data_IF_659981359582
#
_entry.id   IF_659981359582
#
_cell.length_a   1.000
_cell.length_b   1.000
_cell.length_c   1.000
_cell.angle_alpha   90.00
_cell.angle_beta   90.00
_cell.angle_gamma   90.00
#
_symmetry.space_group_name_H-M   'P 1'
#
loop_
_entity.id
_entity.type
_entity.pdbx_description
1 polymer ?
#
# COMPACT_ATOMS: atom_id res chain seq x y z
N UNK A 1 8.32 0.69 21.21
CA UNK A 1 9.02 -1.11 21.55
C UNK A 1 8.15 -1.86 21.02
N UNK A 2 6.71 -2.11 21.51
CA UNK A 2 5.47 -3.03 20.65
C UNK A 2 5.73 -2.87 19.31
N UNK A 3 5.67 -1.82 18.81
CA UNK A 3 5.95 -1.72 17.04
C UNK A 3 7.76 -2.82 16.22
N UNK A 4 8.92 -2.82 17.39
CA UNK A 4 9.83 -3.74 17.03
C UNK A 4 9.51 -5.35 16.80
N UNK A 5 8.82 -6.01 17.94
CA UNK A 5 8.17 -7.20 17.99
C UNK A 5 7.54 -7.64 16.46
N UNK A 6 6.49 -6.70 16.64
CA UNK A 6 5.56 -6.97 15.73
C UNK A 6 6.25 -6.93 14.07
N UNK A 7 7.63 -6.35 13.74
CA UNK A 7 8.38 -6.32 12.57
C UNK A 7 8.71 -7.86 12.37
N UNK A 8 8.80 -8.77 13.36
CA UNK A 8 9.14 -10.06 13.02
C UNK A 8 7.74 -10.36 12.34
N UNK A 9 6.89 -10.33 12.57
CA UNK A 9 5.70 -11.32 11.56
C UNK A 9 6.12 -10.48 10.14
N UNK A 10 6.52 -11.43 8.98
CA UNK A 10 6.09 -11.03 7.70
C UNK A 10 5.16 -10.25 7.35
N UNK A 11 3.32 -10.71 7.50
CA UNK A 11 2.35 -10.18 7.32
C UNK A 11 2.39 -8.55 7.82
N UNK A 12 3.07 -8.50 8.95
CA UNK A 12 2.96 -7.18 9.68
C UNK A 12 3.62 -6.13 8.98
N UNK A 13 5.34 -6.91 8.99
CA UNK A 13 5.80 -5.65 8.51
C UNK A 13 5.84 -5.32 6.90
N UNK A 14 5.16 -6.21 6.35
CA UNK A 14 4.46 -5.42 4.73
C UNK A 14 3.42 -4.52 4.82
N UNK A 15 2.50 -4.98 5.74
CA UNK A 15 1.47 -3.70 6.21
C UNK A 15 2.21 -2.86 6.43
N UNK A 16 3.18 -2.72 7.29
CA UNK A 16 3.73 -1.52 7.95
C UNK A 16 4.17 -0.32 7.05
N UNK A 17 5.24 -1.09 6.12
CA UNK A 17 6.02 -0.87 5.28
C UNK A 17 5.01 0.19 3.56
N UNK A 18 3.78 -0.74 3.69
CA UNK A 18 3.03 -0.24 2.48
C UNK A 18 2.51 1.08 2.93
N UNK A 19 1.74 1.01 4.52
CA UNK A 19 1.59 2.38 5.23
C UNK A 19 2.42 3.81 5.41
N UNK A 20 3.94 2.82 5.49
CA UNK A 20 4.86 4.39 5.62
C UNK A 20 5.06 4.76 3.98
N UNK A 21 5.72 4.23 3.03
CA UNK A 21 5.43 3.91 1.63
C UNK A 21 4.40 5.23 1.25
N UNK A 22 2.94 4.79 1.60
CA UNK A 22 1.69 5.58 1.26
C UNK A 22 2.31 6.63 2.07
N UNK A 23 2.17 7.20 3.08
CA UNK A 23 2.50 7.88 4.42
C UNK A 23 3.70 9.01 3.31
N UNK A 24 4.97 8.18 2.91
CA UNK A 24 5.56 9.20 2.55
C UNK A 24 5.20 9.35 1.04
N UNK A 25 4.87 9.08 0.07
CA UNK A 25 4.41 9.61 -1.18
C UNK A 25 3.33 10.63 -0.94
N UNK A 26 2.17 10.92 -0.12
CA UNK A 26 1.19 11.71 0.31
C UNK A 26 1.76 13.02 0.75
N UNK A 27 2.59 12.80 1.18
CA UNK A 27 3.05 13.99 2.17
C UNK A 27 2.76 15.44 1.34
N UNK A 28 3.53 15.37 0.30
CA UNK A 28 3.28 16.56 -0.98
C UNK A 28 2.40 16.93 -1.21
N UNK A 29 1.25 15.56 -1.08
CA UNK A 29 -0.11 15.90 -1.84
C UNK A 29 -0.92 17.10 -0.32
N UNK A 30 -0.84 16.73 0.65
CA UNK A 30 -0.90 16.89 1.56
C UNK A 30 -0.63 18.38 2.18
N UNK A 31 0.75 18.88 1.78
CA UNK A 31 1.31 20.13 1.48
C UNK A 31 0.61 21.00 0.44
N UNK A 32 0.37 20.50 -0.88
CA UNK A 32 -0.46 20.89 -1.88
C UNK A 32 -2.03 21.19 -1.67
N UNK A 33 -2.59 20.70 -0.71
CA UNK A 33 -3.98 20.68 -0.04
C UNK A 33 -3.87 21.94 0.91
N UNK A 34 -2.67 21.56 2.00
CA UNK A 34 -2.80 22.95 2.97
C UNK A 34 -2.66 24.06 2.10
N UNK A 35 -1.71 24.27 1.43
CA UNK A 35 -1.44 25.52 0.25
C UNK A 35 -2.98 25.99 -0.64
N UNK A 36 -3.61 25.07 -0.75
CA UNK A 36 -4.78 25.41 -1.70
C UNK A 36 -6.08 26.05 -0.45
N UNK A 37 -5.98 25.13 0.49
CA UNK A 37 -6.71 25.96 1.57
C UNK A 37 -6.71 27.34 1.82
N UNK A 38 -5.43 26.94 2.45
CA UNK A 38 -5.28 28.81 2.26
C UNK A 38 -5.52 29.76 1.50
N UNK A 39 -4.81 29.33 0.25
CA UNK A 39 -5.20 30.52 -0.47
C UNK A 39 -6.37 30.62 -0.71
N UNK A 40 -7.59 29.67 -0.88
CA UNK A 40 -9.39 29.81 -1.13
C UNK A 40 -9.92 30.63 0.42
N UNK A 41 -9.46 30.58 1.16
CA UNK A 41 -9.34 30.53 2.78
C UNK A 41 -9.36 32.76 2.91
N UNK A 42 -7.67 33.00 2.09
CA UNK A 42 -7.40 34.27 1.84
C UNK A 42 -8.44 34.67 0.61
N UNK A 43 -8.82 34.03 -0.60
CA UNK A 43 -9.93 34.58 -1.07
C UNK A 43 -11.15 34.73 -0.83
N UNK A 44 -11.81 33.65 0.21
CA UNK A 44 -13.09 34.01 0.70
C UNK A 44 -12.75 35.30 1.83
N UNK A 45 -12.01 35.24 2.37
CA UNK A 45 -11.66 36.99 3.60
C UNK A 45 -11.72 37.98 2.64
N UNK A 46 -10.63 38.20 1.53
CA UNK A 46 -10.66 39.02 0.43
C UNK A 46 -12.46 39.61 -0.20
N UNK A 47 -12.71 38.76 -0.56
CA UNK A 47 -14.61 38.85 -1.47
C UNK A 47 -15.46 38.99 0.16
N UNK A 48 -15.52 38.69 1.20
CA UNK A 48 -16.28 39.43 2.14
C UNK A 48 -15.88 40.24 2.65
N UNK A 49 -14.24 40.91 3.18
CA UNK A 49 -14.23 42.04 3.33
C UNK A 49 -14.32 43.20 1.75
N UNK A 50 -14.14 42.96 0.86
CA UNK A 50 -14.20 43.89 0.07
C UNK A 50 -15.72 44.15 -0.03
N UNK A 51 -16.94 43.23 0.00
CA UNK A 51 -18.47 43.35 0.10
C UNK A 51 -18.54 44.22 1.27
N UNK A 52 -17.82 44.74 2.42
CA UNK A 52 -18.56 45.06 3.64
C UNK A 52 -17.90 46.36 3.95
N UNK A 53 -17.17 46.93 2.93
CA UNK A 53 -16.96 48.57 2.78
C UNK A 53 -18.30 49.57 2.72
N UNK A 54 -19.06 49.19 1.61
CA UNK A 54 -20.38 50.33 1.16
C UNK A 54 -21.37 49.96 1.85
N UNK A 55 -21.65 49.08 3.32
CA UNK A 55 -22.97 49.09 3.87
C UNK A 55 -22.65 48.91 5.17
N UNK A 56 -23.54 49.58 6.43
CA UNK A 56 -23.49 49.40 7.65
C UNK A 56 -23.72 48.29 7.67
N UNK A 57 -23.45 47.66 8.13
CA UNK A 57 -23.68 46.08 8.32
C UNK A 57 -24.45 45.66 9.44
N UNK A 58 -25.36 44.90 9.22
CA UNK A 58 -26.08 44.10 10.31
C UNK A 58 -25.30 43.36 11.17
N UNK A 59 -25.50 43.27 12.51
CA UNK A 59 -24.65 42.61 13.29
C UNK A 59 -25.09 41.04 13.25
N UNK A 60 -26.08 40.36 12.56
CA UNK A 60 -26.22 39.22 12.77
C UNK A 60 -25.75 38.22 11.71
N UNK A 61 -24.60 38.82 10.60
CA UNK A 61 -24.14 38.05 10.24
C UNK A 61 -23.24 36.67 10.20
N UNK A 62 -24.04 35.36 9.52
CA UNK A 62 -23.06 33.92 9.99
C UNK A 62 -21.89 33.46 9.07
N UNK A 63 -21.34 34.46 8.83
CA UNK A 63 -20.06 34.36 8.32
C UNK A 63 -18.73 34.60 9.22
N UNK A 64 -18.26 33.88 9.85
CA UNK A 64 -16.79 34.62 10.57
C UNK A 64 -16.02 35.87 9.65
N UNK A 65 -15.55 36.67 10.33
CA UNK A 65 -14.84 37.58 9.79
C UNK A 65 -13.54 37.06 10.40
N UNK A 66 -13.33 36.17 11.41
CA UNK A 66 -12.04 35.93 11.68
C UNK A 66 -11.27 34.86 10.74
N UNK A 67 -9.79 35.14 10.71
CA UNK A 67 -8.75 34.26 9.02
C UNK A 67 -9.57 32.84 9.69
N UNK A 68 -9.45 32.53 10.97
CA UNK A 68 -9.59 31.04 11.74
C UNK A 68 -10.95 30.69 11.16
N UNK A 69 -11.78 31.55 11.36
CA UNK A 69 -13.01 30.78 10.83
C UNK A 69 -13.45 30.38 9.71
N UNK A 70 -13.07 31.70 8.59
CA UNK A 70 -13.01 31.30 7.38
C UNK A 70 -12.35 29.62 6.79
N UNK A 71 -11.02 29.63 7.73
CA UNK A 71 -10.86 28.47 7.18
C UNK A 71 -11.54 27.36 7.90
N UNK A 72 -12.46 27.39 8.67
CA UNK A 72 -13.11 26.35 9.43
C UNK A 72 -14.18 26.14 7.78
N UNK A 73 -14.48 27.04 7.99
CA UNK A 73 -15.70 27.33 6.96
C UNK A 73 -14.92 26.49 5.42
N UNK A 74 -13.80 26.50 5.10
CA UNK A 74 -13.22 26.10 3.56
C UNK A 74 -13.02 24.73 3.69
N UNK A 75 -12.96 24.12 5.23
CA UNK A 75 -12.82 22.82 5.60
C UNK A 75 -14.31 21.75 5.91
N UNK A 76 -14.91 23.11 6.53
CA UNK A 76 -16.25 22.50 5.73
C UNK A 76 -17.14 21.76 5.00
N UNK A 77 -16.40 23.25 4.34
CA UNK A 77 -17.20 23.09 2.86
C UNK A 77 -16.68 21.73 1.75
N UNK A 78 -15.15 21.67 1.86
CA UNK A 78 -14.26 20.97 1.70
C UNK A 78 -14.85 19.22 1.94
N UNK A 79 -15.23 19.15 3.15
CA UNK A 79 -16.50 17.86 3.71
C UNK A 79 -17.69 18.10 3.33
N UNK A 80 -18.40 19.17 1.98
CA UNK A 80 -19.71 19.10 2.03
C UNK A 80 -20.65 19.70 2.93
N UNK A 81 -19.98 20.53 3.52
CA UNK A 81 -21.18 21.32 4.47
C UNK A 81 -21.20 22.39 4.13
N UNK A 82 -22.54 22.83 3.75
CA UNK A 82 -22.56 24.08 2.99
C UNK A 82 -23.53 24.78 3.94
N UNK A 83 -23.94 24.62 5.27
CA UNK A 83 -24.65 24.87 5.84
C UNK A 83 -24.72 26.75 6.30
N UNK A 84 -23.30 26.93 6.36
CA UNK A 84 -23.26 28.59 6.69
C UNK A 84 -23.24 29.15 5.84
N UNK A 85 -23.22 28.88 4.34
CA UNK A 85 -23.37 29.53 3.03
C UNK A 85 -24.98 29.84 2.77
N UNK A 86 -25.83 28.85 3.30
CA UNK A 86 -27.20 28.71 3.12
C UNK A 86 -28.28 30.04 3.49
N UNK A 87 -27.56 30.34 4.62
CA UNK A 87 -28.40 31.68 5.63
C UNK A 87 -28.29 33.28 5.02
N UNK A 88 -26.87 33.26 4.27
CA UNK A 88 -26.54 34.29 3.64
C UNK A 88 -26.75 34.62 2.25
N UNK A 89 -26.96 33.52 1.37
CA UNK A 89 -27.27 33.41 0.12
C UNK A 89 -28.95 33.41 0.19
N UNK A 90 -29.78 33.49 1.38
CA UNK A 90 -31.57 33.49 0.86
C UNK A 90 -31.95 34.83 1.44
N UNK A 91 -31.27 35.39 2.22
CA UNK A 91 -31.68 36.86 2.67
C UNK A 91 -32.22 37.58 1.89
N UNK A 92 -33.13 38.54 1.17
CA UNK A 92 -33.60 39.46 0.71
C UNK A 92 -33.70 39.38 -1.13
N UNK A 93 -34.55 38.75 -1.40
CA UNK A 93 -35.12 38.67 -2.74
C UNK A 93 -35.46 40.75 -3.34
N UNK A 94 -35.15 41.51 -2.79
CA UNK A 94 -35.43 42.66 -2.86
C UNK A 94 -34.40 43.56 -3.54
N UNK A 95 -33.12 43.63 -3.22
CA UNK A 95 -32.03 44.43 -3.91
C UNK A 95 -31.21 44.06 -4.94
N UNK A 96 -32.05 44.00 -5.53
CA UNK A 96 -31.14 44.77 -7.15
C UNK A 96 -30.34 44.07 -7.40
N UNK A 97 -30.22 43.99 -9.28
CA UNK A 97 -28.91 43.41 -10.50
C UNK A 97 -27.39 43.40 -9.36
N UNK A 98 -26.83 44.24 -8.66
CA UNK A 98 -25.46 43.88 -8.43
C UNK A 98 -25.92 43.26 -6.79
N UNK A 99 -26.69 42.63 -6.31
CA UNK A 99 -26.67 42.23 -4.98
C UNK A 99 -26.77 40.33 -5.94
N UNK A 100 -26.95 40.08 -7.05
CA UNK A 100 -27.18 39.05 -7.90
C UNK A 100 -25.88 38.49 -8.20
N UNK A 101 -25.18 39.97 -8.45
CA UNK A 101 -23.47 39.45 -9.19
C UNK A 101 -22.55 39.28 -7.92
N UNK A 102 -22.77 39.50 -6.28
CA UNK A 102 -21.62 39.61 -5.78
C UNK A 102 -22.14 38.29 -5.18
N UNK A 103 -23.22 37.75 -4.50
CA UNK A 103 -23.70 36.31 -4.60
C UNK A 103 -23.40 35.07 -5.67
N UNK A 104 -23.89 35.97 -7.23
CA UNK A 104 -22.66 34.92 -7.99
C UNK A 104 -21.24 34.18 -7.57
N UNK A 105 -20.59 35.28 -7.77
CA UNK A 105 -19.09 35.70 -7.73
C UNK A 105 -18.75 34.38 -6.56
N UNK A 106 -19.42 34.22 -5.26
CA UNK A 106 -19.19 33.59 -4.19
C UNK A 106 -19.31 32.25 -4.69
N UNK A 107 -20.72 32.06 -5.15
CA UNK A 107 -21.08 30.76 -5.65
C UNK A 107 -20.05 29.80 -6.37
N UNK A 108 -19.89 30.51 -7.92
CA UNK A 108 -18.89 30.21 -8.77
C UNK A 108 -17.62 29.72 -8.11
N UNK A 109 -17.27 30.67 -6.49
CA UNK A 109 -15.44 30.64 -6.45
C UNK A 109 -16.14 29.15 -5.23
N UNK A 110 -16.73 28.72 -4.77
CA UNK A 110 -17.18 27.51 -4.28
C UNK A 110 -17.45 26.71 -5.23
N UNK A 111 -17.85 26.75 -5.78
CA UNK A 111 -18.45 25.72 -7.26
C UNK A 111 -16.86 25.59 -7.75
N UNK A 112 -16.20 26.38 -7.90
CA UNK A 112 -14.43 26.00 -8.37
C UNK A 112 -13.43 25.55 -7.27
N UNK A 113 -13.78 25.76 -6.28
CA UNK A 113 -13.47 25.31 -5.05
C UNK A 113 -13.62 23.90 -4.99
N UNK A 114 -14.76 23.14 -5.24
CA UNK A 114 -15.32 22.02 -4.75
C UNK A 114 -15.47 21.14 -5.74
N UNK A 115 -15.11 21.61 -7.06
CA UNK A 115 -14.24 20.94 -8.28
C UNK A 115 -12.99 20.51 -8.27
N UNK A 116 -11.98 21.89 -7.74
CA UNK A 116 -11.00 20.98 -7.60
C UNK A 116 -10.27 20.40 -6.63
N UNK A 117 -11.46 20.81 -5.31
CA UNK A 117 -10.90 19.87 -3.85
C UNK A 117 -11.46 18.71 -4.07
N UNK A 118 -12.72 18.12 -4.67
CA UNK A 118 -13.28 16.79 -4.64
C UNK A 118 -12.95 15.77 -5.82
N UNK A 119 -13.53 16.40 -6.97
CA UNK A 119 -12.75 16.10 -8.13
C UNK A 119 -11.41 16.02 -8.21
N UNK A 120 -10.45 17.27 -8.25
CA UNK A 120 -9.60 16.71 -8.71
C UNK A 120 -8.24 15.90 -7.57
N UNK A 121 -8.99 17.32 -6.51
CA UNK A 121 -7.80 16.20 -5.92
C UNK A 121 -7.90 15.14 -4.59
N UNK A 122 -8.74 14.39 -4.87
CA UNK A 122 -9.15 12.99 -4.77
C UNK A 122 -9.13 11.88 -5.94
N UNK A 123 -9.25 12.32 -7.19
CA UNK A 123 -8.54 11.46 -8.13
C UNK A 123 -7.33 11.80 -7.93
N UNK A 124 -6.34 12.41 -7.81
CA UNK A 124 -5.05 12.71 -7.62
C UNK A 124 -4.80 12.04 -6.43
N UNK A 125 -5.18 12.01 -5.85
CA UNK A 125 -4.66 11.23 -4.33
C UNK A 125 -5.20 9.49 -4.59
N UNK A 126 -6.22 9.32 -5.21
CA UNK A 126 -6.20 7.78 -5.66
C UNK A 126 -5.08 7.24 -6.15
N UNK A 127 -4.76 8.12 -7.47
CA UNK A 127 -3.61 7.68 -8.31
C UNK A 127 -2.15 7.78 -7.72
N UNK A 128 -1.95 8.83 -6.79
CA UNK A 128 -0.94 8.56 -5.50
C UNK A 128 -1.15 6.85 -4.65
N UNK A 129 -2.04 7.23 -4.41
CA UNK A 129 -2.13 5.51 -3.08
C UNK A 129 -2.14 4.54 -4.44
N UNK A 130 -2.33 4.80 -5.61
CA UNK A 130 -2.35 2.91 -6.31
C UNK A 130 -0.75 3.17 -6.67
N UNK A 131 -0.10 4.06 -7.20
CA UNK A 131 1.34 4.50 -7.28
C UNK A 131 2.29 3.42 -6.24
N UNK A 132 1.98 4.47 -4.80
CA UNK A 132 2.68 4.13 -3.48
C UNK A 132 2.34 2.70 -3.42
N UNK A 133 1.15 1.92 -3.14
CA UNK A 133 0.87 0.52 -3.21
C UNK A 133 1.70 -0.36 -3.98
N UNK A 134 2.01 -0.14 -5.25
CA UNK A 134 3.05 -1.24 -6.61
C UNK A 134 4.68 -0.86 -5.98
N UNK A 135 5.17 0.56 -6.14
CA UNK A 135 6.43 0.62 -5.17
C UNK A 135 6.67 -0.34 -3.62
N UNK A 136 5.85 0.28 -3.03
CA UNK A 136 5.72 -0.80 -2.08
C UNK A 136 5.71 -2.51 -1.42
N UNK A 137 5.18 -2.49 -2.43
CA UNK A 137 5.17 -4.38 -3.04
C UNK A 137 6.18 -4.79 -3.87
N UNK A 138 7.00 -3.66 -4.33
CA UNK A 138 8.41 -4.09 -4.49
C UNK A 138 9.41 -4.12 -3.86
N UNK A 139 9.16 -3.35 -2.59
CA UNK A 139 10.80 -2.77 -2.01
C UNK A 139 10.19 -3.19 -0.60
N UNK A 140 8.76 -3.90 0.26
CA UNK A 140 8.74 -4.27 1.58
C UNK A 140 9.67 -5.46 1.70
N UNK A 141 9.75 -6.88 0.89
CA UNK A 141 10.16 -8.03 1.16
C UNK A 141 11.85 -7.91 1.28
N UNK A 142 12.72 -6.36 1.23
CA UNK A 142 13.91 -6.23 0.63
C UNK A 142 13.99 -5.80 2.17
N UNK A 143 13.18 -4.35 2.33
CA UNK A 143 13.23 -3.86 4.32
C UNK A 143 12.92 -4.74 5.08
N UNK A 144 12.03 -5.98 4.61
CA UNK A 144 11.36 -6.96 5.98
C UNK A 144 13.11 -7.70 6.08
N UNK A 145 13.63 -8.28 5.03
CA UNK A 145 14.80 -8.57 4.91
C UNK A 145 15.75 -8.05 6.03
N UNK A 146 16.19 -6.81 5.73
CA UNK A 146 17.03 -6.00 6.63
C UNK A 146 16.91 -6.13 7.70
N UNK A 147 15.67 -5.61 8.29
CA UNK A 147 15.49 -5.47 9.57
C UNK A 147 15.02 -6.98 10.18
N UNK A 148 15.26 -7.81 9.93
CA UNK A 148 15.24 -9.12 9.98
C UNK A 148 16.85 -9.71 10.51
N UNK A 149 17.45 -9.20 9.00
CA UNK A 149 19.12 -9.19 9.54
C UNK A 149 19.48 -8.70 10.74
N UNK A 150 19.36 -7.01 10.84
CA UNK A 150 19.75 -6.59 11.89
C UNK A 150 19.15 -7.16 13.34
N UNK A 151 17.75 -7.48 13.49
CA UNK A 151 17.45 -8.37 14.46
C UNK A 151 18.37 -9.32 15.01
N UNK A 152 18.23 -10.51 13.89
CA UNK A 152 19.35 -11.38 13.97
C UNK A 152 20.77 -10.98 14.75
N UNK A 153 21.47 -10.15 13.97
CA UNK A 153 22.79 -9.82 14.25
C UNK A 153 22.81 -8.91 15.40
N UNK A 154 21.67 -8.28 16.24
CA UNK A 154 21.62 -7.85 17.42
C UNK A 154 21.43 -8.92 18.58
N UNK A 155 20.74 -10.02 18.19
CA UNK A 155 20.40 -11.45 18.70
C UNK A 155 21.81 -12.01 19.19
N UNK A 156 22.94 -12.09 18.06
CA UNK A 156 24.06 -12.79 18.33
C UNK A 156 24.97 -11.96 18.80
N UNK A 157 24.81 -10.88 18.83
CA UNK A 157 25.56 -9.71 19.53
C UNK A 157 25.81 -10.08 20.68
N UNK A 158 24.35 -10.16 21.51
CA UNK A 158 24.22 -10.54 22.85
C UNK A 158 24.79 -11.64 23.55
N UNK A 159 24.43 -12.68 22.62
CA UNK A 159 25.05 -14.11 22.56
C UNK A 159 26.23 -14.53 22.85
N UNK A 160 27.63 -13.50 22.32
CA UNK A 160 29.01 -13.57 22.26
C UNK A 160 29.20 -13.13 23.79
N UNK A 161 28.60 -12.55 24.33
CA UNK A 161 29.06 -11.70 25.88
C UNK A 161 28.74 -13.13 27.09
N UNK A 162 28.01 -14.02 26.67
CA UNK A 162 27.40 -15.64 27.58
C UNK A 162 28.64 -16.27 27.22
N UNK A 163 29.56 -16.61 28.17
CA UNK A 163 30.65 -17.79 28.03
C UNK A 163 29.95 -19.05 27.91
N UNK A 164 30.58 -19.96 26.81
CA UNK A 164 30.40 -21.08 27.03
C UNK A 164 29.15 -21.57 26.26
N UNK A 165 28.30 -20.29 25.89
CA UNK A 165 26.88 -20.69 25.22
C UNK A 165 26.79 -21.12 23.52
N UNK A 166 28.22 -20.77 23.24
CA UNK A 166 27.73 -21.33 21.56
C UNK A 166 28.70 -22.52 21.68
N UNK A 167 29.74 -23.37 22.92
CA UNK A 167 29.87 -24.42 23.00
C UNK A 167 28.62 -25.56 23.24
N UNK A 168 27.82 -24.82 23.70
CA UNK A 168 26.52 -25.80 24.33
C UNK A 168 25.35 -25.31 23.51
N UNK A 169 25.19 -24.96 22.32
CA UNK A 169 24.82 -24.30 21.44
C UNK A 169 24.80 -24.30 20.23
N UNK A 170 24.54 -25.20 19.34
CA UNK A 170 24.78 -25.07 17.76
C UNK A 170 23.29 -24.75 17.13
N UNK A 171 22.74 -22.93 18.04
CA UNK A 171 21.93 -22.61 17.21
C UNK A 171 22.49 -21.86 16.22
N UNK A 172 23.66 -21.71 15.80
CA UNK A 172 24.39 -20.58 14.75
C UNK A 172 24.74 -21.15 14.13
N UNK A 173 25.07 -21.01 12.79
CA UNK A 173 26.41 -21.68 12.01
C UNK A 173 27.80 -20.77 12.25
N UNK A 174 28.89 -22.07 12.19
CA UNK A 174 30.31 -21.24 12.85
C UNK A 174 30.99 -19.87 11.91
N UNK A 175 30.40 -20.73 11.15
CA UNK A 175 30.43 -19.28 9.73
C UNK A 175 29.08 -18.48 9.00
N UNK A 176 28.97 -17.02 9.84
CA UNK A 176 27.69 -16.77 9.00
C UNK A 176 28.10 -15.53 7.92
N UNK A 177 26.96 -15.27 7.05
CA UNK A 177 27.42 -15.21 5.84
C UNK A 177 26.80 -13.33 6.06
N UNK A 178 26.79 -12.70 7.16
CA UNK A 178 26.18 -11.27 7.36
C UNK A 178 27.29 -10.57 6.28
N UNK A 179 28.22 -10.81 6.12
CA UNK A 179 29.72 -9.58 5.46
C UNK A 179 29.27 -10.56 3.75
N UNK A 180 28.52 -11.27 3.46
CA UNK A 180 28.55 -11.73 2.14
C UNK A 180 28.35 -10.97 1.06
N UNK A 181 29.14 -10.23 0.67
CA UNK A 181 28.96 -9.49 -0.98
C UNK A 181 28.08 -10.33 -1.57
N UNK A 182 27.09 -9.75 -2.33
CA UNK A 182 25.45 -9.92 -3.38
C UNK A 182 26.53 -11.29 -4.48
N UNK A 183 28.06 -10.84 -4.83
CA UNK A 183 28.72 -12.10 -5.62
C UNK A 183 29.16 -13.11 -4.78
N UNK A 184 29.80 -12.73 -3.73
CA UNK A 184 29.64 -13.82 -3.11
C UNK A 184 28.43 -15.05 -2.52
N UNK A 185 27.50 -14.71 -2.61
CA UNK A 185 26.09 -15.20 -2.42
C UNK A 185 25.93 -15.79 -3.58
N UNK A 186 26.10 -14.78 -4.76
CA UNK A 186 25.86 -15.60 -6.23
C UNK A 186 26.73 -17.04 -6.50
N UNK A 187 27.75 -16.78 -6.14
CA UNK A 187 28.89 -17.74 -5.73
C UNK A 187 28.75 -19.19 -5.43
N UNK A 188 28.41 -18.61 -3.83
CA UNK A 188 27.46 -20.32 -3.31
C UNK A 188 26.63 -20.48 -4.16
N UNK A 189 25.36 -19.77 -4.07
CA UNK A 189 24.45 -20.77 -5.07
C UNK A 189 25.02 -21.55 -6.11
N UNK A 190 25.33 -20.81 -7.21
CA UNK A 190 26.05 -21.79 -8.05
C UNK A 190 26.89 -22.98 -7.77
N UNK A 191 27.66 -23.22 -6.89
CA UNK A 191 28.19 -24.08 -6.60
C UNK A 191 27.25 -25.00 -5.60
N UNK A 192 26.26 -24.86 -4.90
CA UNK A 192 24.85 -25.18 -4.06
C UNK A 192 24.39 -26.51 -5.23
N UNK A 193 23.81 -25.47 -6.11
CA UNK A 193 23.49 -25.96 -7.38
C UNK A 193 23.84 -27.36 -8.29
N UNK A 194 24.99 -26.74 -8.73
CA UNK A 194 26.20 -27.33 -9.23
C UNK A 194 26.04 -29.04 -8.64
N UNK A 195 26.49 -28.59 -6.99
CA UNK A 195 26.60 -29.84 -6.60
C UNK A 195 25.48 -30.70 -6.49
N UNK A 196 23.97 -30.77 -6.36
CA UNK A 196 22.91 -31.29 -6.41
C UNK A 196 22.62 -31.39 -8.00
N UNK A 197 23.20 -31.18 -9.26
CA UNK A 197 22.89 -31.17 -10.41
C UNK A 197 24.16 -33.07 -10.75
N UNK A 198 25.11 -32.63 -9.90
CA UNK A 198 26.44 -33.70 -9.49
C UNK A 198 26.31 -34.91 -8.90
N UNK A 199 24.97 -34.85 -7.87
CA UNK A 199 24.55 -36.07 -6.74
C UNK A 199 23.07 -36.68 -8.17
N UNK A 200 22.37 -35.84 -8.78
CA UNK A 200 21.47 -36.51 -9.73
C UNK A 200 22.48 -37.38 -10.79
N UNK A 201 23.76 -36.70 -10.78
CA UNK A 201 24.20 -37.46 -12.18
C UNK A 201 24.85 -38.86 -11.64
N UNK A 202 25.55 -38.81 -10.29
CA UNK A 202 25.79 -39.95 -9.72
C UNK A 202 24.77 -41.25 -9.60
N UNK A 203 23.60 -40.91 -9.26
CA UNK A 203 22.77 -42.07 -8.58
C UNK A 203 21.87 -42.67 -10.15
N UNK A 204 21.99 -41.99 -11.28
CA UNK A 204 21.46 -42.40 -12.90
C UNK A 204 22.74 -43.59 -13.41
N UNK A 205 24.01 -43.52 -13.46
CA UNK A 205 24.89 -44.59 -13.49
C UNK A 205 24.64 -45.63 -12.97
N UNK A 206 24.55 -45.78 -11.81
CA UNK A 206 24.12 -47.30 -11.23
C UNK A 206 22.78 -48.06 -11.79
N UNK A 207 21.89 -47.35 -12.28
CA UNK A 207 20.48 -47.86 -13.12
C UNK A 207 20.63 -48.45 -14.65
N UNK A 208 21.72 -48.36 -15.07
CA UNK A 208 21.94 -48.74 -16.76
C UNK A 208 23.08 -49.88 -16.79
N UNK A 209 22.76 -50.90 -15.60
CA UNK A 209 23.81 -51.95 -16.35
C UNK A 209 22.73 -53.34 -16.51
N UNK A 210 21.54 -53.58 -16.88
CA UNK A 210 20.83 -54.48 -17.05
C UNK A 210 19.57 -54.32 -18.01
N UNK A 211 19.95 -54.65 -19.28
CA UNK A 211 18.46 -54.58 -20.13
C UNK A 211 19.11 -54.67 -21.16
N UNK A 212 18.82 -56.60 -21.79
CA UNK A 212 18.91 -57.22 -22.74
C UNK A 212 18.27 -56.82 -24.09
N UNK A 213 18.76 -56.91 -25.39
CA UNK A 213 18.14 -55.91 -26.39
C UNK A 213 16.66 -56.30 -26.96
N UNK A 214 15.97 -55.51 -27.72
CA UNK A 214 15.27 -56.39 -28.43
C UNK A 214 15.19 -54.97 -29.74
N UNK A 215 16.10 -55.33 -31.31
CA UNK A 215 15.50 -54.74 -32.58
C UNK A 215 14.65 -53.69 -32.54
N UNK A 216 14.26 -52.63 -32.78
CA UNK A 216 13.70 -52.35 -34.18
C UNK A 216 13.99 -51.05 -34.99
N UNK A 217 14.51 -51.44 -36.68
CA UNK A 217 14.71 -50.45 -37.53
C UNK A 217 13.62 -48.79 -37.28
N UNK A 218 14.08 -47.83 -37.66
CA UNK A 218 13.25 -46.75 -37.88
C UNK A 218 13.63 -45.80 -38.66
N UNK A 219 14.48 -45.39 -39.60
CA UNK A 219 14.80 -44.45 -40.78
C UNK A 219 13.92 -43.55 -40.81
N UNK A 220 13.62 -41.97 -40.39
CA UNK A 220 13.25 -40.91 -41.04
C UNK A 220 14.52 -40.01 -40.55
N UNK A 221 15.04 -39.65 -42.04
CA UNK A 221 15.79 -38.24 -42.65
C UNK A 221 14.58 -37.56 -43.10
N UNK A 222 14.16 -36.33 -42.35
CA UNK A 222 14.09 -35.37 -43.03
C UNK A 222 14.13 -33.67 -42.35
N UNK A 223 14.29 -32.81 -42.93
CA UNK A 223 14.33 -31.01 -42.96
C UNK A 223 14.68 -30.23 -41.31
N UNK A 224 15.48 -30.57 -41.90
CA UNK A 224 16.14 -28.54 -41.36
C UNK A 224 15.38 -27.89 -41.65
N UNK A 225 14.63 -27.30 -40.60
CA UNK A 225 13.75 -26.01 -40.93
C UNK A 225 14.35 -25.34 -38.98
N UNK A 226 14.74 -24.02 -39.19
CA UNK A 226 15.07 -23.62 -38.22
C UNK A 226 13.52 -23.11 -37.84
N UNK A 227 13.60 -23.48 -36.40
CA UNK A 227 12.39 -21.93 -35.05
C UNK A 227 13.04 -21.50 -34.83
N UNK A 228 13.04 -19.98 -35.87
CA UNK A 228 12.57 -18.52 -34.95
C UNK A 228 11.34 -18.74 -34.14
N UNK A 229 11.22 -18.24 -32.52
CA UNK A 229 11.12 -17.56 -32.14
C UNK A 229 9.06 -17.97 -32.04
N UNK A 230 8.86 -18.94 -30.87
CA UNK A 230 7.23 -19.05 -30.52
C UNK A 230 7.24 -20.06 -29.38
N UNK A 231 8.14 -19.23 -28.40
CA UNK A 231 8.25 -20.22 -26.92
C UNK A 231 7.84 -18.76 -25.80
N UNK A 232 6.99 -18.07 -25.84
CA UNK A 232 6.60 -16.94 -24.75
C UNK A 232 4.84 -17.22 -24.49
N UNK A 233 3.91 -18.02 -25.35
CA UNK A 233 2.64 -17.54 -24.22
C UNK A 233 2.49 -19.00 -23.98
N UNK A 234 3.17 -20.14 -23.80
CA UNK A 234 2.66 -21.06 -22.64
C UNK A 234 3.11 -21.08 -21.32
N UNK A 235 4.12 -20.25 -21.30
CA UNK A 235 4.22 -20.00 -19.34
C UNK A 235 3.47 -18.81 -18.65
N UNK A 236 2.57 -18.00 -19.84
CA UNK A 236 1.66 -17.54 -19.27
C UNK A 236 0.48 -17.96 -18.70
N UNK A 237 -0.02 -18.70 -19.36
CA UNK A 237 -1.04 -19.89 -18.88
C UNK A 237 -1.12 -20.27 -17.30
N UNK A 238 0.11 -21.68 -17.15
CA UNK A 238 0.62 -21.61 -16.42
C UNK A 238 0.67 -20.74 -14.55
N UNK A 239 0.77 -19.62 -14.41
CA UNK A 239 0.82 -18.80 -13.64
C UNK A 239 -1.07 -18.37 -13.37
N UNK A 240 -1.56 -18.10 -14.14
CA UNK A 240 -3.05 -17.69 -14.53
C UNK A 240 -3.84 -19.07 -13.41
N UNK A 241 -3.75 -20.19 -13.69
CA UNK A 241 -4.55 -21.42 -13.18
C UNK A 241 -3.79 -21.78 -11.53
N UNK A 242 -2.50 -21.15 -11.72
CA UNK A 242 -1.92 -21.73 -10.14
C UNK A 242 -2.46 -20.26 -9.51
N UNK A 243 -2.38 -19.02 -10.10
CA UNK A 243 -3.46 -17.97 -8.98
C UNK A 243 -4.69 -18.20 -9.25
N UNK A 244 -5.44 -18.62 -9.59
CA UNK A 244 -6.68 -19.46 -9.37
C UNK A 244 -7.12 -20.37 -8.27
N UNK A 245 -6.05 -21.38 -8.21
CA UNK A 245 -6.06 -21.96 -6.55
C UNK A 245 -5.46 -21.74 -5.81
N UNK A 246 -4.89 -20.39 -5.52
CA UNK A 246 -4.08 -20.28 -4.40
C UNK A 246 -5.64 -19.05 -4.14
N UNK A 247 -6.29 -18.60 -5.22
CA UNK A 247 -7.59 -17.68 -4.56
C UNK A 247 -8.70 -18.88 -4.40
N UNK A 248 -8.87 -19.67 -4.66
CA UNK A 248 -10.10 -20.82 -4.43
C UNK A 248 -9.68 -21.30 -2.91
N UNK A 249 -8.13 -21.08 -2.45
CA UNK A 249 -7.74 -21.80 -0.81
C UNK A 249 -7.79 -20.45 0.04
N UNK A 250 -7.68 -19.61 -0.41
CA UNK A 250 -8.22 -18.34 0.71
C UNK A 250 -9.51 -17.82 0.62
N UNK A 251 -10.04 -18.21 -0.20
CA UNK A 251 -12.01 -18.12 0.14
C UNK A 251 -12.07 -19.29 1.07
N UNK A 252 -12.04 -20.47 1.03
CA UNK A 252 -12.14 -21.53 1.96
C UNK A 252 -11.73 -20.81 3.52
N UNK A 253 -10.50 -20.71 3.51
CA UNK A 253 -9.80 -19.65 5.17
C UNK A 253 -11.08 -18.64 5.25
N UNK A 254 -11.41 -17.54 4.62
CA UNK A 254 -12.15 -16.51 4.98
C UNK A 254 -13.34 -16.70 4.76
N UNK A 255 -13.99 -18.03 4.49
CA UNK A 255 -15.33 -18.26 4.99
C UNK A 255 -15.38 -19.04 6.38
N UNK A 256 -14.27 -19.84 6.64
CA UNK A 256 -14.23 -20.26 8.15
C UNK A 256 -13.88 -19.14 9.06
N UNK A 257 -12.68 -18.09 8.72
CA UNK A 257 -13.10 -17.03 9.77
C UNK A 257 -14.06 -16.03 9.93
N UNK A 258 -14.63 -16.50 8.96
CA UNK A 258 -16.17 -15.64 8.93
C UNK A 258 -17.30 -16.40 9.96
N UNK A 259 -17.33 -17.76 9.85
CA UNK A 259 -17.98 -18.51 10.71
C UNK A 259 -17.54 -18.08 11.96
N UNK A 260 -16.42 -18.55 12.30
CA UNK A 260 -15.66 -18.28 13.85
C UNK A 260 -16.21 -16.72 14.55
N UNK A 261 -16.48 -15.79 13.95
CA UNK A 261 -16.53 -14.58 14.09
C UNK A 261 -17.96 -14.51 14.57
N UNK A 262 -19.11 -14.90 13.35
CA UNK A 262 -20.54 -15.09 13.87
C UNK A 262 -20.62 -15.59 14.92
N UNK A 263 -19.78 -16.89 15.44
CA UNK A 263 -19.87 -17.91 16.77
C UNK A 263 -19.42 -17.22 18.00
N UNK A 264 -18.55 -16.70 17.47
CA UNK A 264 -18.00 -15.23 19.08
C UNK A 264 -19.10 -14.41 18.96
N UNK A 265 -19.66 -13.51 18.34
CA UNK A 265 -20.67 -12.42 18.16
C UNK A 265 -21.81 -12.87 18.99
N UNK A 266 -22.29 -14.41 18.50
CA UNK A 266 -23.48 -15.51 19.25
C UNK A 266 -23.40 -15.23 20.68
N UNK A 267 -22.38 -15.83 21.09
CA UNK A 267 -21.95 -16.12 22.42
C UNK A 267 -21.84 -15.19 23.23
N UNK A 268 -21.17 -14.21 22.78
CA UNK A 268 -21.04 -12.22 23.13
C UNK A 268 -22.76 -12.04 23.63
N UNK A 269 -23.75 -12.35 22.62
CA UNK A 269 -24.63 -11.76 22.90
C UNK A 269 -25.83 -12.57 23.80
N UNK A 270 -25.20 -13.74 23.87
CA UNK A 270 -26.44 -14.45 24.84
C UNK A 270 -25.50 -13.93 26.29
N UNK A 271 -24.14 -13.85 26.70
CA UNK A 271 -24.01 -12.99 27.66
C UNK A 271 -24.71 -11.90 28.54
N UNK A 272 -24.65 -11.11 27.11
CA UNK A 272 -25.36 -9.42 27.13
C UNK A 272 -27.12 -10.07 27.81
N UNK A 273 -27.87 -10.77 27.19
CA UNK A 273 -28.80 -11.40 27.63
C UNK A 273 -29.07 -11.92 29.36
N UNK A 274 -28.15 -12.86 29.55
CA UNK A 274 -28.11 -12.90 31.28
C UNK A 274 -27.52 -12.32 32.33
N UNK A 275 -27.13 -10.81 31.91
CA UNK A 275 -26.44 -9.69 32.61
C UNK A 275 -27.77 -8.53 32.47
#
# INVERSE_FOLDING_TARGET
MVLAELRVSENVCKYITMVFGIIHEIKVFFMVLAASMIFFTIAIVHVIHGAVSDSERPSDASLPKDFLGALSTVYLLMGGWYDPLNKDMYIDGEEGIMGAYKNGLLLLMVMVYFTFSSVLMLNVLIALINSAFVKADDSWRQVWLENRLQYIESAENMSYHIPGFRNTFDWFPETIYYTATQYQVKQYWRRVTKKDEEIIFDDNQYLLGHETGENSNGNTRTHRGDPQTHGEISAASTDADKSQAIYAELKVEMSDITRDIHAILAALQQIQDQS
#
